data_IF_928510455135
#
_entry.id   IF_928510455135
#
_cell.length_a   1.000
_cell.length_b   1.000
_cell.length_c   1.000
_cell.angle_alpha   90.00
_cell.angle_beta   90.00
_cell.angle_gamma   90.00
#
_symmetry.space_group_name_H-M   'P 1'
#
loop_
_entity.id
_entity.type
_entity.pdbx_description
1 polymer ?
#
# COMPACT_ATOMS: atom_id res chain seq x y z
N UNK A 1 -17.77 3.32 -13.76
CA UNK A 1 -17.80 3.98 -13.00
C UNK A 1 -17.05 5.30 -13.14
N UNK A 2 -17.97 6.85 -13.17
CA UNK A 2 -16.80 8.11 -13.96
C UNK A 2 -15.92 8.29 -13.20
N UNK A 3 -15.15 8.71 -13.91
CA UNK A 3 -13.61 9.35 -13.17
C UNK A 3 -14.21 10.47 -11.98
N UNK A 4 -15.08 11.25 -12.40
CA UNK A 4 -15.48 12.01 -11.19
C UNK A 4 -16.13 11.44 -9.75
N UNK A 5 -16.78 10.18 -10.25
CA UNK A 5 -17.10 9.87 -9.28
C UNK A 5 -16.22 9.08 -7.88
N UNK A 6 -15.14 8.36 -9.20
CA UNK A 6 -13.83 7.93 -7.98
C UNK A 6 -13.30 9.00 -7.28
N UNK A 7 -13.05 10.20 -8.15
CA UNK A 7 -12.32 11.28 -7.66
C UNK A 7 -13.09 11.69 -6.13
N UNK A 8 -14.22 11.93 -6.55
CA UNK A 8 -15.16 12.43 -5.32
C UNK A 8 -15.18 11.74 -4.15
N UNK A 9 -15.35 10.31 -4.55
CA UNK A 9 -15.00 9.25 -3.11
C UNK A 9 -13.73 9.12 -2.60
N UNK A 10 -12.70 9.27 -3.32
CA UNK A 10 -11.31 9.47 -2.46
C UNK A 10 -11.22 10.63 -1.74
N UNK A 11 -10.99 11.79 -2.70
CA UNK A 11 -11.40 13.39 -1.76
C UNK A 11 -12.30 13.32 -0.69
N UNK A 12 -13.21 12.83 -0.58
CA UNK A 12 -13.90 12.72 0.40
C UNK A 12 -13.31 11.50 1.71
N UNK A 13 -13.03 10.48 1.37
CA UNK A 13 -12.67 9.69 2.01
C UNK A 13 -10.46 10.26 2.80
N UNK A 14 -10.08 10.59 1.68
CA UNK A 14 -8.67 11.43 2.83
C UNK A 14 -9.57 12.37 3.45
N UNK A 15 -10.18 13.37 3.53
CA UNK A 15 -10.44 14.36 4.27
C UNK A 15 -11.28 14.01 4.96
N UNK A 16 -11.66 12.64 4.91
CA UNK A 16 -12.64 12.74 6.77
C UNK A 16 -11.34 11.57 7.46
N UNK A 17 -10.45 11.39 6.82
CA UNK A 17 -9.07 11.10 7.77
C UNK A 17 -8.48 11.75 7.88
N UNK A 18 -7.77 12.54 7.50
CA UNK A 18 -7.48 14.20 7.88
C UNK A 18 -8.19 14.58 9.00
N UNK A 19 -9.54 15.03 8.96
CA UNK A 19 -10.50 15.71 10.05
C UNK A 19 -10.63 14.66 11.53
N UNK A 20 -10.84 13.40 11.05
CA UNK A 20 -11.08 12.53 12.35
C UNK A 20 -9.33 12.18 13.01
N UNK A 21 -8.03 12.60 12.17
CA UNK A 21 -7.11 12.70 13.00
C UNK A 21 -6.82 13.42 13.56
N UNK A 22 -7.11 14.60 12.88
CA UNK A 22 -6.88 16.43 13.59
C UNK A 22 -7.76 16.56 14.93
N UNK A 23 -9.19 16.04 14.77
CA UNK A 23 -10.06 15.28 15.96
C UNK A 23 -9.40 15.32 17.40
N UNK A 24 -8.88 13.63 16.66
CA UNK A 24 -7.99 13.14 18.02
C UNK A 24 -6.84 13.50 18.62
N UNK A 25 -6.74 14.47 17.47
CA UNK A 25 -5.51 15.12 17.96
C UNK A 25 -5.14 16.12 19.08
N UNK A 26 -6.51 16.40 19.25
CA UNK A 26 -7.45 17.80 20.33
C UNK A 26 -7.71 16.82 21.51
N UNK A 27 -7.50 15.51 21.16
CA UNK A 27 -8.21 14.79 22.69
C UNK A 27 -7.48 14.55 23.48
N UNK A 28 -7.81 14.59 24.92
CA UNK A 28 -6.70 14.41 26.13
C UNK A 28 -5.76 13.70 26.07
N UNK A 29 -6.05 12.26 25.88
CA UNK A 29 -4.95 11.35 25.42
C UNK A 29 -4.08 11.56 24.54
N UNK A 30 -2.81 11.92 24.81
CA UNK A 30 -2.13 11.80 23.96
C UNK A 30 -1.31 10.50 23.30
N UNK A 31 -0.88 11.03 22.11
CA UNK A 31 -1.07 9.56 21.04
C UNK A 31 -2.13 8.61 20.73
N UNK A 32 -3.33 9.42 20.79
CA UNK A 32 -4.50 8.31 20.36
C UNK A 32 -5.18 9.23 19.16
N UNK A 33 -4.62 8.94 18.58
CA UNK A 33 -4.52 9.39 16.94
C UNK A 33 -4.68 7.87 15.92
N UNK A 34 -5.37 8.24 14.96
CA UNK A 34 -5.15 6.84 14.02
C UNK A 34 -3.61 6.77 13.28
N UNK A 35 -2.89 7.90 12.84
CA UNK A 35 -1.63 7.49 12.66
C UNK A 35 -0.36 6.93 13.43
N UNK A 36 -0.72 7.72 14.92
CA UNK A 36 -0.19 6.52 16.04
C UNK A 36 -0.37 4.82 16.04
N UNK A 37 -1.90 4.63 15.78
CA UNK A 37 -2.16 3.41 15.90
C UNK A 37 -1.38 2.58 15.42
N UNK A 38 -1.84 3.05 13.91
CA UNK A 38 -1.12 2.81 12.48
C UNK A 38 0.63 2.61 12.20
N UNK A 39 0.64 3.29 12.84
CA UNK A 39 2.47 2.83 13.21
C UNK A 39 2.55 2.29 14.35
N UNK A 40 2.00 1.79 15.56
CA UNK A 40 2.07 0.75 16.22
C UNK A 40 2.11 -0.55 15.81
N UNK A 41 1.24 -0.40 14.88
CA UNK A 41 0.52 -1.36 14.32
C UNK A 41 1.61 -2.09 13.43
N UNK A 42 2.11 -1.69 12.49
CA UNK A 42 3.25 -1.47 11.64
C UNK A 42 4.46 -1.92 12.36
N UNK A 43 4.57 -1.54 13.71
CA UNK A 43 6.13 -1.51 14.27
C UNK A 43 5.88 -3.51 14.91
N UNK A 44 4.98 -4.10 14.98
CA UNK A 44 4.95 -4.67 15.45
C UNK A 44 3.70 -6.23 14.52
N UNK A 45 3.06 -7.11 15.13
CA UNK A 45 2.30 -8.09 14.52
C UNK A 45 1.78 -7.90 13.06
N UNK A 46 1.78 -6.57 12.88
CA UNK A 46 1.44 -5.92 11.43
C UNK A 46 2.01 -5.15 10.43
N UNK A 47 3.44 -5.39 10.68
CA UNK A 47 4.27 -5.39 9.78
C UNK A 47 4.31 -5.37 8.42
N UNK A 48 3.73 -6.35 7.77
CA UNK A 48 2.91 -6.17 6.76
C UNK A 48 2.45 -5.03 6.03
N UNK A 49 1.90 -3.91 6.92
CA UNK A 49 1.30 -2.89 6.27
C UNK A 49 2.88 -1.43 5.85
N UNK A 50 3.86 -2.17 6.51
CA UNK A 50 4.73 -1.36 5.99
C UNK A 50 4.93 -1.34 4.41
N UNK A 51 5.31 -2.73 4.21
CA UNK A 51 5.37 -3.43 2.60
C UNK A 51 4.24 -2.77 1.96
N UNK A 52 3.08 -2.80 2.14
CA UNK A 52 1.84 -2.86 1.40
C UNK A 52 2.22 -1.24 1.06
N UNK A 53 2.67 -0.41 1.83
CA UNK A 53 3.13 1.49 1.74
C UNK A 53 3.89 1.35 0.68
N UNK A 54 4.82 0.44 0.52
CA UNK A 54 6.32 0.42 -0.17
C UNK A 54 5.43 0.41 -1.47
N UNK A 55 4.64 -1.09 -1.64
CA UNK A 55 4.17 -1.74 -2.90
C UNK A 55 3.42 -0.66 -3.37
N UNK A 56 2.69 -0.12 -2.83
CA UNK A 56 1.33 1.23 -3.54
C UNK A 56 2.05 2.41 -4.13
N UNK A 57 3.38 2.68 -2.86
CA UNK A 57 4.01 3.69 -3.61
C UNK A 57 4.74 3.61 -4.67
N UNK A 58 5.27 2.22 -4.82
CA UNK A 58 6.06 1.51 -6.15
C UNK A 58 4.83 1.66 -7.28
N UNK A 59 3.44 1.14 -7.10
CA UNK A 59 2.88 0.90 -8.18
C UNK A 59 2.24 2.19 -8.41
N UNK A 60 1.69 2.98 -7.62
CA UNK A 60 0.88 4.43 -8.14
C UNK A 60 1.69 5.66 -8.25
N UNK A 61 2.69 5.61 -7.87
CA UNK A 61 3.98 6.76 -7.98
C UNK A 61 5.41 6.81 -8.64
N UNK A 62 5.80 5.29 -8.81
CA UNK A 62 7.10 4.92 -9.29
C UNK A 62 6.63 3.63 -9.93
N UNK A 63 5.30 3.47 -11.26
CA UNK A 63 5.22 2.54 -12.12
C UNK A 63 6.26 3.25 -13.27
N UNK A 64 6.54 1.67 -13.30
CA UNK A 64 7.55 1.69 -14.71
C UNK A 64 6.19 1.60 -16.06
N UNK A 65 6.73 2.16 -17.26
CA UNK A 65 5.99 1.49 -18.51
C UNK A 65 5.56 0.13 -18.48
N UNK A 66 6.57 -0.82 -18.25
CA UNK A 66 6.54 -2.13 -18.54
C UNK A 66 6.89 -3.05 -17.43
N UNK A 67 6.59 -3.82 -17.02
CA UNK A 67 6.58 -4.81 -16.13
C UNK A 67 8.34 -5.75 -16.55
N UNK A 68 8.80 -6.20 -15.51
CA UNK A 68 10.12 -6.53 -15.42
C UNK A 68 10.19 -7.86 -15.90
N UNK A 69 9.07 -8.57 -16.22
CA UNK A 69 8.69 -9.82 -16.99
C UNK A 69 7.38 -9.98 -17.67
N UNK A 70 8.03 -9.94 -18.83
CA UNK A 70 6.71 -10.15 -19.76
C UNK A 70 5.49 -11.21 -19.79
N UNK A 71 5.54 -12.05 -18.80
CA UNK A 71 4.54 -12.93 -18.60
C UNK A 71 3.47 -11.77 -17.78
N UNK A 72 3.90 -10.76 -16.63
CA UNK A 72 2.65 -9.80 -16.24
C UNK A 72 2.12 -9.09 -16.79
N UNK A 73 2.59 -9.03 -18.66
CA UNK A 73 2.12 -7.80 -19.23
C UNK A 73 0.60 -8.78 -19.65
N UNK A 74 0.92 -10.24 -20.16
CA UNK A 74 -0.34 -10.65 -20.36
C UNK A 74 -1.28 -11.19 -19.41
N UNK A 75 -0.66 -11.72 -18.43
CA UNK A 75 -1.33 -11.74 -16.72
C UNK A 75 -1.09 -11.09 -15.75
N UNK A 76 -1.95 -10.03 -16.01
CA UNK A 76 -2.14 -8.39 -14.89
C UNK A 76 -2.41 -9.02 -13.77
N UNK A 77 -3.32 -10.34 -13.97
CA UNK A 77 -3.90 -10.30 -12.31
C UNK A 77 -2.98 -11.70 -11.53
N UNK A 78 -1.67 -11.49 -12.08
CA UNK A 78 -0.67 -12.37 -11.32
C UNK A 78 -0.09 -11.57 -10.22
N UNK A 79 0.31 -10.12 -10.53
CA UNK A 79 1.05 -9.44 -9.64
C UNK A 79 -0.07 -9.04 -8.32
N UNK A 80 -1.28 -8.50 -8.06
CA UNK A 80 -1.96 -8.29 -7.24
C UNK A 80 -2.55 -9.92 -6.48
N UNK A 81 -2.05 -10.71 -7.26
CA UNK A 81 -2.82 -12.41 -6.47
C UNK A 81 -1.61 -12.82 -5.71
N UNK A 82 -0.72 -12.50 -6.26
CA UNK A 82 0.75 -12.87 -5.60
C UNK A 82 1.17 -12.09 -4.21
N UNK A 83 0.97 -10.77 -4.85
CA UNK A 83 0.75 -9.62 -3.52
C UNK A 83 -0.09 -10.28 -2.38
N UNK A 84 -1.04 -10.76 -2.65
CA UNK A 84 -2.44 -10.86 -1.66
C UNK A 84 -1.91 -12.50 -0.80
N UNK A 85 -1.09 -13.12 -1.69
CA UNK A 85 -0.45 -14.48 -0.92
C UNK A 85 0.87 -13.88 -0.39
N UNK A 86 1.24 -13.13 -0.66
CA UNK A 86 2.87 -12.76 0.32
C UNK A 86 1.86 -11.81 1.68
N UNK A 87 0.93 -11.00 1.42
CA UNK A 87 0.50 -10.50 2.82
C UNK A 87 -0.22 -11.44 3.52
N UNK A 88 -1.17 -12.76 3.28
CA UNK A 88 -1.28 -13.62 3.90
C UNK A 88 -1.02 -14.44 5.09
N UNK A 89 0.92 -14.25 3.87
CA UNK A 89 2.02 -15.14 4.76
C UNK A 89 2.40 -14.11 5.77
N UNK A 90 2.85 -13.31 5.76
CA UNK A 90 3.05 -12.05 6.69
C UNK A 90 1.98 -12.16 7.65
N UNK A 91 0.96 -11.91 7.64
CA UNK A 91 -0.18 -11.74 8.46
C UNK A 91 -0.20 -13.15 9.49
N UNK A 92 0.12 -14.22 8.70
CA UNK A 92 0.38 -15.99 9.69
C UNK A 92 1.66 -15.33 10.49
N UNK A 93 2.51 -15.11 9.81
CA UNK A 93 3.95 -15.02 10.16
C UNK A 93 3.69 -14.15 11.91
N UNK A 94 3.61 -12.93 11.65
CA UNK A 94 2.89 -11.82 12.44
C UNK A 94 2.21 -12.11 13.59
N UNK A 95 1.41 -12.93 13.41
CA UNK A 95 0.32 -13.36 14.45
C UNK A 95 1.52 -14.67 15.19
N UNK A 96 2.42 -15.16 15.13
CA UNK A 96 3.10 -15.65 15.54
C UNK A 96 4.42 -15.11 16.47
N UNK A 97 4.28 -14.06 16.31
CA UNK A 97 5.09 -13.14 16.87
C UNK A 97 4.74 -12.69 18.26
N UNK A 98 5.97 -12.59 19.23
CA UNK A 98 5.34 -12.26 20.77
C UNK A 98 4.73 -10.54 20.73
N UNK A 99 3.76 -10.36 21.49
CA UNK A 99 3.33 -9.15 21.71
C UNK A 99 3.61 -7.88 21.61
N UNK A 100 4.91 -8.47 22.63
CA UNK A 100 5.74 -7.16 22.75
C UNK A 100 6.98 -6.85 21.69
N UNK A 101 6.54 -7.42 20.99
CA UNK A 101 7.95 -7.41 19.94
C UNK A 101 8.01 -6.48 18.81
N UNK A 102 8.85 -5.56 19.07
CA UNK A 102 9.17 -4.49 18.41
C UNK A 102 9.91 -4.79 16.81
N UNK A 103 9.18 -4.57 15.56
CA UNK A 103 10.86 -4.66 14.62
C UNK A 103 11.48 -3.29 14.41
N UNK A 104 12.83 -3.53 14.59
CA UNK A 104 14.09 -2.55 14.42
C UNK A 104 13.56 -1.65 12.85
N UNK A 105 13.65 -0.43 13.01
CA UNK A 105 13.28 0.10 12.28
C UNK A 105 14.28 0.40 10.67
N UNK A 106 15.50 -0.87 10.85
CA UNK A 106 16.50 -1.03 9.50
C UNK A 106 15.14 -2.34 9.02
N UNK A 107 14.96 -2.73 9.44
CA UNK A 107 13.89 -4.52 8.42
C UNK A 107 12.38 -3.65 8.47
N UNK A 108 12.15 -2.12 9.01
CA UNK A 108 10.88 -1.38 8.25
C UNK A 108 11.54 -1.25 7.12
N UNK A 109 12.35 -0.27 6.87
CA UNK A 109 13.04 0.25 5.57
C UNK A 109 13.46 -0.95 4.80
N UNK A 110 13.62 -2.30 5.29
CA UNK A 110 13.77 -3.23 4.11
C UNK A 110 12.44 -3.74 3.82
N UNK A 111 11.92 -3.81 4.02
CA UNK A 111 10.25 -4.22 3.96
C UNK A 111 9.40 -2.80 3.26
N UNK A 112 9.79 -1.62 3.50
CA UNK A 112 9.37 -0.30 2.48
C UNK A 112 9.79 -0.58 0.89
N UNK A 113 11.13 -0.77 1.16
CA UNK A 113 12.37 -1.07 0.32
C UNK A 113 11.59 -2.20 -0.80
N UNK A 114 11.49 -3.50 -0.53
CA UNK A 114 11.14 -4.55 -0.77
C UNK A 114 9.73 -4.33 -1.67
N UNK A 115 9.12 -3.52 -0.97
CA UNK A 115 7.15 -3.44 -1.18
C UNK A 115 7.59 -2.26 -2.48
N UNK A 116 8.41 -1.22 -2.30
CA UNK A 116 8.33 -0.41 -3.51
C UNK A 116 8.79 -0.74 -4.31
N UNK A 117 10.16 -1.81 -4.81
CA UNK A 117 10.70 -2.18 -5.57
C UNK A 117 9.58 -3.44 -6.11
N UNK A 118 8.54 -4.23 -5.18
CA UNK A 118 7.67 -4.98 -5.67
C UNK A 118 6.35 -4.47 -6.92
N UNK A 119 6.21 -2.87 -6.24
CA UNK A 119 5.55 -2.41 -7.06
C UNK A 119 5.77 -1.94 -7.93
N UNK A 120 6.98 -1.22 -8.40
CA UNK A 120 7.71 -0.48 -9.47
C UNK A 120 7.81 -1.45 -10.49
N UNK A 121 8.26 -2.69 -10.19
CA UNK A 121 9.02 -3.95 -11.08
C UNK A 121 7.92 -4.83 -11.80
N UNK A 122 7.63 -5.13 -10.61
CA UNK A 122 6.28 -6.74 -10.53
C UNK A 122 5.38 -6.18 -10.61
N UNK A 123 4.47 -5.27 -10.45
CA UNK A 123 2.89 -4.75 -9.95
C UNK A 123 2.89 -3.10 -10.50
N UNK A 124 3.59 -3.20 -11.67
CA UNK A 124 3.75 -1.70 -12.45
C UNK A 124 2.43 -1.21 -12.75
N UNK A 125 2.15 0.06 -12.71
CA UNK A 125 1.23 0.88 -13.69
C UNK A 125 1.90 0.60 -14.83
N UNK A 126 0.57 0.30 -15.91
CA UNK A 126 0.44 0.37 -17.22
C UNK A 126 0.30 1.76 -17.73
N UNK A 127 0.72 2.35 -18.32
CA UNK A 127 0.54 3.68 -18.86
C UNK A 127 0.17 3.24 -20.19
N UNK A 128 0.10 1.76 -20.86
CA UNK A 128 -0.90 1.95 -22.33
C UNK A 128 -1.92 0.70 -22.04
N UNK A 129 -2.93 1.41 -21.86
CA UNK A 129 -4.19 1.09 -22.25
C UNK A 129 -5.02 2.00 -22.32
N UNK A 130 -4.88 2.81 -21.28
CA UNK A 130 -5.66 3.92 -21.07
C UNK A 130 -5.81 5.28 -22.35
N UNK A 131 -4.49 5.15 -22.64
CA UNK A 131 -4.57 6.34 -23.95
C UNK A 131 -4.63 5.68 -25.60
N UNK A 132 -4.96 4.44 -25.48
CA UNK A 132 -5.35 4.17 -27.12
C UNK A 132 -6.72 3.95 -26.81
N UNK A 133 -7.45 3.06 -25.52
CA UNK A 133 -9.07 3.50 -25.96
C UNK A 133 -9.80 5.05 -25.39
N UNK A 134 -9.14 5.99 -25.50
CA UNK A 134 -9.49 7.66 -25.84
C UNK A 134 -8.84 8.06 -26.74
N UNK A 135 -8.47 7.69 -27.64
CA UNK A 135 -8.13 7.62 -29.02
C UNK A 135 -8.82 7.28 -30.12
N UNK A 136 -8.95 5.55 -30.01
CA UNK A 136 -9.33 5.36 -31.02
C UNK A 136 -10.80 5.01 -30.67
N UNK A 137 -11.74 5.59 -29.73
CA UNK A 137 -13.13 6.11 -29.88
C UNK A 137 -13.36 7.47 -30.01
#
# INVERSE_FOLDING_TARGET
MSITTVEFIVFTTIGLLILLNAMLNINKYKNDTINVVIKNWSYNKYFFITFLWGVFGGHFFLGSKKPILNIFITHWEIPPIALAIIVIIMIIYGRKLPKDFIIKTKYQVLLLITGLLYGHFIWSQRHEEFIQFTLNN
#
